data_IF_917222675945
#
_entry.id   IF_917222675945
#
_cell.length_a   1.000
_cell.length_b   1.000
_cell.length_c   1.000
_cell.angle_alpha   90.00
_cell.angle_beta   90.00
_cell.angle_gamma   90.00
#
_symmetry.space_group_name_H-M   'P 1'
#
loop_
_entity.id
_entity.type
_entity.pdbx_description
1 polymer ?
#
# COMPACT_ATOMS: atom_id res chain seq x y z
N UNK A 1 -12.54 -16.56 -80.40
CA UNK A 1 -12.08 -17.11 -78.72
C UNK A 1 -12.52 -16.10 -77.74
N UNK A 2 -13.52 -16.46 -76.74
CA UNK A 2 -14.15 -16.03 -75.53
C UNK A 2 -13.51 -16.71 -74.55
N UNK A 3 -12.41 -15.71 -73.64
CA UNK A 3 -11.49 -15.88 -72.38
C UNK A 3 -12.84 -15.41 -71.40
N UNK A 4 -13.76 -16.82 -70.55
CA UNK A 4 -14.34 -16.39 -69.50
C UNK A 4 -12.98 -15.70 -68.36
N UNK A 5 -12.98 -14.54 -68.03
CA UNK A 5 -12.36 -14.11 -66.70
C UNK A 5 -13.54 -14.71 -65.56
N UNK A 6 -13.68 -15.70 -64.55
CA UNK A 6 -13.97 -15.90 -63.14
C UNK A 6 -13.35 -15.32 -62.09
N UNK A 7 -14.00 -13.86 -61.86
CA UNK A 7 -13.49 -13.19 -60.64
C UNK A 7 -14.49 -14.51 -59.56
N UNK A 8 -13.36 -15.04 -58.81
CA UNK A 8 -13.75 -15.91 -57.90
C UNK A 8 -14.42 -14.76 -56.87
N UNK A 9 -15.37 -14.52 -55.87
CA UNK A 9 -15.48 -13.61 -54.98
C UNK A 9 -15.50 -14.35 -53.73
N UNK A 10 -14.11 -13.86 -53.47
CA UNK A 10 -13.71 -13.75 -51.98
C UNK A 10 -14.51 -13.79 -50.67
N UNK A 11 -14.40 -14.93 -50.16
CA UNK A 11 -15.26 -15.43 -49.03
C UNK A 11 -15.27 -14.06 -47.93
N UNK A 12 -16.07 -13.02 -48.05
CA UNK A 12 -16.28 -11.99 -46.98
C UNK A 12 -16.05 -12.15 -45.83
N UNK A 13 -16.19 -13.78 -45.21
CA UNK A 13 -16.44 -14.42 -44.08
C UNK A 13 -15.02 -14.48 -43.58
N UNK A 14 -14.05 -14.76 -44.35
CA UNK A 14 -13.04 -15.11 -43.98
C UNK A 14 -11.49 -13.83 -43.83
N UNK A 15 -12.30 -13.02 -44.24
CA UNK A 15 -11.46 -11.69 -44.53
C UNK A 15 -11.30 -11.37 -42.97
N UNK A 16 -12.52 -10.80 -42.40
CA UNK A 16 -13.44 -10.57 -41.03
C UNK A 16 -12.39 -11.39 -40.02
N UNK A 17 -12.02 -12.45 -40.57
CA UNK A 17 -11.29 -13.50 -39.22
C UNK A 17 -10.08 -13.05 -39.05
N UNK A 18 -9.73 -13.01 -39.90
CA UNK A 18 -8.29 -12.96 -40.29
C UNK A 18 -7.57 -11.54 -39.94
N UNK A 19 -8.67 -10.57 -39.88
CA UNK A 19 -8.59 -9.40 -39.44
C UNK A 19 -8.59 -9.65 -37.89
N UNK A 20 -9.73 -9.86 -37.04
CA UNK A 20 -9.10 -10.29 -35.89
C UNK A 20 -8.95 -10.71 -35.31
N UNK A 21 -7.82 -12.08 -36.13
CA UNK A 21 -7.29 -13.18 -35.36
C UNK A 21 -5.68 -11.83 -35.54
N UNK A 22 -5.62 -11.26 -36.67
CA UNK A 22 -4.03 -10.24 -36.46
C UNK A 22 -4.49 -9.37 -35.69
N UNK A 23 -5.40 -8.69 -35.29
CA UNK A 23 -5.69 -7.74 -34.28
C UNK A 23 -5.14 -8.30 -32.65
N UNK A 24 -6.02 -9.56 -33.03
CA UNK A 24 -5.70 -9.90 -31.43
C UNK A 24 -4.59 -10.46 -31.28
N UNK A 25 -3.61 -11.15 -32.17
CA UNK A 25 -2.66 -11.50 -32.36
C UNK A 25 -1.54 -10.62 -31.93
N UNK A 26 -1.48 -9.04 -32.72
CA UNK A 26 -1.16 -8.47 -32.32
C UNK A 26 -0.71 -7.55 -31.04
N UNK A 27 -1.82 -7.30 -30.18
CA UNK A 27 -2.28 -6.99 -29.00
C UNK A 27 -1.95 -8.55 -28.04
N UNK A 28 -1.51 -9.39 -28.39
CA UNK A 28 -0.73 -10.18 -27.18
C UNK A 28 0.40 -9.70 -27.85
N UNK A 29 0.78 -9.80 -28.57
CA UNK A 29 1.95 -9.51 -28.81
C UNK A 29 2.89 -8.21 -28.45
N UNK A 30 1.87 -6.87 -28.76
CA UNK A 30 2.25 -5.59 -27.98
C UNK A 30 2.28 -5.42 -26.15
N UNK A 31 1.47 -6.61 -25.63
CA UNK A 31 1.63 -6.91 -24.63
C UNK A 31 3.09 -6.92 -23.88
N UNK A 32 3.84 -5.74 -23.49
CA UNK A 32 5.28 -6.03 -22.67
C UNK A 32 4.94 -6.62 -21.94
N UNK A 33 6.37 -7.41 -21.78
CA UNK A 33 6.06 -8.30 -20.60
C UNK A 33 5.90 -7.64 -19.56
N UNK A 34 4.91 -8.05 -18.30
CA UNK A 34 4.50 -7.21 -17.55
C UNK A 34 6.23 -7.53 -16.26
N UNK A 35 6.56 -6.23 -15.94
CA UNK A 35 7.57 -6.58 -15.04
C UNK A 35 6.81 -7.59 -13.66
N UNK A 36 8.05 -8.58 -12.82
CA UNK A 36 7.33 -9.14 -12.46
C UNK A 36 6.80 -8.55 -11.07
N UNK A 37 5.49 -9.08 -10.79
CA UNK A 37 4.42 -8.89 -9.97
C UNK A 37 4.91 -8.96 -8.37
N UNK A 38 5.58 -7.50 -7.77
CA UNK A 38 6.42 -7.70 -6.44
C UNK A 38 5.33 -7.59 -5.71
N UNK A 39 5.11 -8.06 -4.38
CA UNK A 39 4.04 -7.81 -3.58
C UNK A 39 3.81 -6.91 -3.02
N UNK A 40 2.41 -6.18 -2.55
CA UNK A 40 1.95 -5.18 -1.85
C UNK A 40 2.80 -4.41 -1.15
N UNK A 41 3.52 -5.62 -0.18
CA UNK A 41 3.86 -5.27 1.03
C UNK A 41 5.65 -4.65 0.27
N UNK A 42 6.14 -5.48 -0.44
CA UNK A 42 7.09 -4.88 -1.24
C UNK A 42 7.02 -3.60 -1.91
N UNK A 43 6.10 -3.70 -2.76
CA UNK A 43 5.07 -1.95 -3.40
C UNK A 43 5.02 -0.94 -2.57
N UNK A 44 5.32 -1.24 -0.93
CA UNK A 44 4.71 -0.30 -0.24
C UNK A 44 6.23 -0.01 0.52
N UNK A 45 6.84 -0.85 0.38
CA UNK A 45 8.63 -0.33 0.84
C UNK A 45 9.42 0.18 0.01
N UNK A 46 8.74 -0.06 -1.71
CA UNK A 46 9.33 0.55 -2.18
C UNK A 46 9.33 2.27 -2.25
N UNK A 47 7.91 1.99 -2.30
CA UNK A 47 7.56 3.32 -2.43
C UNK A 47 7.00 3.39 -4.19
N UNK A 48 6.59 2.63 -4.52
CA UNK A 48 6.09 1.84 -5.84
C UNK A 48 4.42 2.37 -5.95
N UNK A 49 3.79 3.33 -6.15
CA UNK A 49 2.77 3.89 -6.10
C UNK A 49 1.82 3.18 -6.74
N UNK A 50 2.35 3.15 -8.45
CA UNK A 50 1.47 2.55 -9.83
C UNK A 50 1.48 0.71 -9.36
N UNK A 51 2.56 0.51 -8.77
CA UNK A 51 2.69 -1.14 -8.30
C UNK A 51 1.22 -1.56 -7.46
N UNK A 52 0.98 -0.45 -6.05
CA UNK A 52 0.20 -0.50 -5.03
C UNK A 52 -1.28 -0.22 -5.49
N UNK A 53 -1.78 0.63 -6.42
CA UNK A 53 -2.57 0.83 -7.53
C UNK A 53 -2.58 -0.46 -8.57
N UNK A 54 -2.08 -0.72 -8.82
CA UNK A 54 -2.52 -2.12 -9.65
C UNK A 54 -3.08 -3.47 -8.61
N UNK A 55 -2.43 -3.51 -7.60
CA UNK A 55 -2.42 -4.55 -6.84
C UNK A 55 -4.14 -4.20 -5.77
N UNK A 56 -4.21 -2.94 -5.41
CA UNK A 56 -5.60 -2.51 -4.81
C UNK A 56 -7.01 -2.96 -6.19
N UNK A 57 -6.45 -2.52 -7.42
CA UNK A 57 -7.24 -2.32 -8.61
C UNK A 57 -7.75 -4.19 -9.16
N UNK A 58 -6.82 -4.61 -8.48
CA UNK A 58 -6.81 -5.89 -8.60
C UNK A 58 -7.35 -7.02 -7.03
N UNK A 59 -7.89 -6.23 -6.35
CA UNK A 59 -8.47 -6.47 -5.21
C UNK A 59 -7.64 -7.58 -4.35
N UNK A 60 -6.70 -6.82 -4.32
CA UNK A 60 -5.49 -7.44 -3.22
C UNK A 60 -6.35 -7.21 -1.96
N UNK A 61 -6.10 -7.97 -0.95
CA UNK A 61 -6.31 -7.31 0.44
C UNK A 61 -5.41 -6.36 1.16
N UNK A 62 -5.86 -5.02 1.31
CA UNK A 62 -5.02 -4.17 1.83
C UNK A 62 -4.30 -4.58 3.19
N UNK A 63 -5.05 -5.52 3.97
CA UNK A 63 -4.73 -5.99 5.36
C UNK A 63 -3.98 -7.31 5.13
N UNK A 64 -3.41 -7.54 4.16
CA UNK A 64 -2.58 -8.63 4.15
C UNK A 64 -1.16 -8.27 5.12
N UNK A 65 -1.34 -10.34 5.72
CA UNK A 65 -0.39 -9.85 6.85
C UNK A 65 1.28 -11.05 6.42
N UNK A 66 2.67 -10.10 6.76
CA UNK A 66 3.38 -10.96 6.24
C UNK A 66 3.90 -12.33 7.34
N UNK A 67 5.33 -13.25 7.22
CA UNK A 67 5.35 -13.56 8.17
C UNK A 67 6.40 -12.87 9.57
N UNK A 68 6.14 -11.73 9.57
CA UNK A 68 5.87 -10.66 10.72
C UNK A 68 4.94 -10.39 11.42
N UNK A 69 3.89 -10.80 10.42
CA UNK A 69 2.44 -9.68 10.99
C UNK A 69 2.45 -8.62 10.75
N UNK A 70 2.70 -8.07 9.71
CA UNK A 70 3.06 -6.60 9.32
C UNK A 70 2.22 -6.36 8.02
N UNK A 71 1.40 -5.59 7.55
CA UNK A 71 0.40 -5.43 6.91
C UNK A 71 1.59 -4.41 5.92
N UNK A 72 0.89 -4.20 4.86
CA UNK A 72 1.38 -3.00 3.61
C UNK A 72 1.68 -1.73 4.54
N UNK A 73 0.63 -1.02 5.36
CA UNK A 73 0.76 0.05 6.09
C UNK A 73 1.81 0.21 6.72
N UNK A 74 2.12 -1.13 7.57
CA UNK A 74 3.65 -0.79 8.53
C UNK A 74 4.65 -0.51 7.52
N UNK A 75 5.02 -1.56 6.32
CA UNK A 75 5.93 -0.56 5.68
C UNK A 75 6.28 0.89 4.99
N UNK A 76 4.86 1.18 4.72
CA UNK A 76 4.87 2.23 3.79
C UNK A 76 4.60 3.26 5.18
N UNK A 77 4.65 3.32 6.30
CA UNK A 77 4.74 4.43 7.22
C UNK A 77 5.93 4.12 8.01
N UNK A 78 6.75 3.38 8.01
CA UNK A 78 8.22 3.12 8.48
C UNK A 78 9.32 3.77 7.28
N UNK A 79 8.68 3.57 6.03
CA UNK A 79 9.73 4.38 5.00
C UNK A 79 9.00 5.94 4.58
N UNK A 80 8.14 6.36 5.32
CA UNK A 80 7.61 7.68 5.34
C UNK A 80 6.77 7.84 3.43
N UNK A 81 6.32 6.78 3.20
CA UNK A 81 5.40 7.08 1.97
C UNK A 81 4.28 7.45 2.16
N UNK A 82 3.80 8.62 2.30
CA UNK A 82 3.27 9.30 2.90
C UNK A 82 1.55 9.09 1.59
N UNK A 83 2.06 9.07 0.60
CA UNK A 83 0.68 9.23 -0.50
C UNK A 83 0.59 7.83 -0.39
N UNK A 84 1.46 6.48 -0.48
CA UNK A 84 0.73 4.90 -0.30
C UNK A 84 0.47 4.81 0.85
N UNK A 85 0.84 5.58 2.12
CA UNK A 85 -0.10 5.70 3.43
C UNK A 85 -1.59 5.61 2.99
N UNK A 86 -1.91 7.19 2.61
CA UNK A 86 -3.03 7.65 2.45
C UNK A 86 -4.09 6.66 1.02
N UNK A 87 -3.20 5.89 0.30
CA UNK A 87 -3.77 5.00 -0.49
C UNK A 87 -4.44 3.89 0.05
N UNK A 88 -3.92 3.48 1.02
CA UNK A 88 -4.27 2.16 1.62
C UNK A 88 -5.26 2.58 2.91
N UNK A 89 -4.81 3.55 3.56
CA UNK A 89 -6.65 4.25 4.39
C UNK A 89 -7.71 4.38 3.76
N UNK A 90 -7.80 4.53 2.69
CA UNK A 90 -8.84 5.09 1.53
C UNK A 90 -8.92 3.53 1.26
N UNK A 91 -8.08 2.33 0.86
CA UNK A 91 -8.44 1.04 0.87
C UNK A 91 -9.32 0.54 1.63
N UNK A 92 -9.35 1.09 3.11
CA UNK A 92 -9.95 0.50 4.23
C UNK A 92 -8.84 -0.32 4.86
N UNK A 93 -7.49 0.12 5.33
CA UNK A 93 -6.54 -0.32 5.88
C UNK A 93 -6.58 0.18 7.23
N UNK A 94 -6.56 -1.10 7.95
CA UNK A 94 -6.63 -0.95 9.85
C UNK A 94 -5.40 -0.34 10.61
N UNK A 95 -6.00 1.18 10.30
CA UNK A 95 -4.53 1.80 10.94
C UNK A 95 -4.07 1.12 12.47
N UNK A 96 -5.13 0.41 13.20
CA UNK A 96 -4.62 -0.15 14.43
C UNK A 96 -4.03 -1.58 14.30
N UNK A 97 -3.40 -1.97 13.24
CA UNK A 97 -3.32 -3.36 12.75
C UNK A 97 -1.43 -3.89 13.69
N UNK A 98 -1.67 -4.65 14.24
CA UNK A 98 -0.73 -5.61 14.92
C UNK A 98 -0.10 -6.43 14.15
N UNK A 99 1.01 -6.15 14.31
CA UNK A 99 2.32 -6.80 13.84
C UNK A 99 2.41 -7.70 15.08
N UNK A 100 3.54 -9.28 14.72
CA UNK A 100 3.54 -10.47 16.19
C UNK A 100 4.00 -9.83 17.10
N UNK A 101 4.97 -8.62 16.97
CA UNK A 101 5.27 -8.16 18.52
C UNK A 101 4.59 -6.99 19.01
N UNK A 102 2.77 -6.54 18.55
CA UNK A 102 2.15 -6.01 18.89
C UNK A 102 2.29 -4.72 18.34
N UNK A 103 3.00 -4.08 17.36
CA UNK A 103 3.48 -3.02 16.98
C UNK A 103 2.54 -2.35 16.13
N UNK A 104 2.25 -1.04 15.90
CA UNK A 104 1.89 -0.77 15.09
C UNK A 104 2.17 0.17 14.05
N UNK A 105 1.33 0.85 12.86
CA UNK A 105 1.49 1.70 11.94
C UNK A 105 2.14 2.86 12.41
N UNK A 106 1.20 3.26 13.70
CA UNK A 106 1.64 4.56 14.53
C UNK A 106 3.21 4.33 15.14
N UNK A 107 3.11 3.11 15.13
CA UNK A 107 4.96 3.10 16.32
C UNK A 107 5.77 3.12 15.08
N UNK A 108 5.64 2.86 13.97
CA UNK A 108 6.75 2.51 12.91
C UNK A 108 6.64 4.34 12.14
N UNK A 109 5.44 4.74 12.29
CA UNK A 109 5.81 6.35 12.03
C UNK A 109 6.52 7.33 12.91
N UNK A 110 6.29 6.98 14.13
CA UNK A 110 6.41 7.35 15.23
C UNK A 110 8.51 7.67 15.61
N UNK A 111 8.96 6.48 15.58
CA UNK A 111 10.07 5.54 15.49
C UNK A 111 10.96 6.80 14.63
N UNK A 112 10.52 6.25 13.17
CA UNK A 112 11.06 7.09 12.11
C UNK A 112 11.13 8.86 11.99
N UNK A 113 9.96 9.19 12.69
CA UNK A 113 9.93 10.74 12.56
C UNK A 113 8.86 11.41 11.75
N UNK A 114 8.08 10.85 11.22
CA UNK A 114 7.05 10.67 9.67
C UNK A 114 6.02 11.49 10.20
N UNK A 115 6.23 12.80 10.87
CA UNK A 115 5.16 13.73 11.44
C UNK A 115 3.93 14.10 10.63
N UNK A 116 3.92 14.02 9.31
CA UNK A 116 2.97 13.92 8.16
C UNK A 116 2.22 13.21 8.32
N UNK A 117 2.86 12.16 8.35
CA UNK A 117 2.18 10.29 8.81
C UNK A 117 1.74 10.27 9.76
N UNK A 118 1.99 10.44 11.06
CA UNK A 118 1.66 10.35 12.41
C UNK A 118 0.04 11.84 12.39
N UNK A 119 0.12 12.36 11.85
CA UNK A 119 -0.91 12.96 11.75
C UNK A 119 -1.98 12.95 11.09
N UNK A 120 -1.71 12.30 9.39
CA UNK A 120 -2.67 11.29 8.93
C UNK A 120 -2.92 10.23 9.75
N UNK A 121 -2.57 9.06 10.41
CA UNK A 121 -2.98 8.14 11.48
C UNK A 121 -3.76 8.70 12.54
N UNK A 122 -3.18 9.18 13.16
CA UNK A 122 -4.36 9.98 14.09
C UNK A 122 -5.62 10.70 13.96
N UNK A 123 -5.56 11.50 13.34
CA UNK A 123 -6.85 12.03 12.32
C UNK A 123 -7.55 10.73 12.19
N UNK A 124 -7.22 9.69 11.49
CA UNK A 124 -7.80 8.35 11.02
C UNK A 124 -8.11 7.33 11.93
N UNK A 125 -7.92 7.70 13.59
CA UNK A 125 -8.39 6.74 14.77
C UNK A 125 -7.41 6.57 14.86
N UNK A 126 -5.78 6.20 14.19
CA UNK A 126 -5.12 5.36 14.93
C UNK A 126 -4.71 5.73 16.56
N UNK A 127 -4.55 4.24 17.62
CA UNK A 127 -4.41 4.69 18.69
C UNK A 127 -3.39 5.65 19.52
N UNK A 128 -3.31 6.52 19.46
CA UNK A 128 -2.37 7.16 20.24
C UNK A 128 -1.47 6.80 21.45
N UNK A 129 -1.70 6.13 22.42
CA UNK A 129 -1.66 5.55 23.43
C UNK A 129 -1.39 3.96 23.43
N UNK A 130 -0.99 3.49 22.25
CA UNK A 130 -1.56 1.56 21.64
C UNK A 130 0.49 1.47 22.75
N UNK A 131 0.27 0.29 23.08
CA UNK A 131 1.41 0.35 24.63
C UNK A 131 2.06 -1.21 23.99
N UNK A 132 3.14 -1.20 23.63
CA UNK A 132 3.94 -2.77 23.49
C UNK A 132 4.65 -2.80 24.75
N UNK A 133 4.36 -3.25 26.05
CA UNK A 133 5.38 -3.53 26.76
C UNK A 133 6.06 -2.32 27.70
N UNK A 134 5.29 -0.78 27.53
CA UNK A 134 6.07 0.38 28.30
C UNK A 134 6.37 1.20 26.70
N UNK A 135 6.46 0.57 25.63
CA UNK A 135 6.46 1.49 24.29
C UNK A 135 5.38 1.87 23.76
N UNK A 136 4.82 3.29 23.96
CA UNK A 136 4.27 4.08 22.91
C UNK A 136 4.57 4.58 22.10
N UNK A 137 3.93 5.15 21.15
CA UNK A 137 4.69 6.00 19.79
C UNK A 137 5.25 7.00 20.42
N UNK A 138 5.11 7.74 21.51
CA UNK A 138 5.37 8.59 22.22
C UNK A 138 6.61 8.30 22.40
N UNK A 139 6.72 7.49 23.59
CA UNK A 139 8.20 6.91 23.93
C UNK A 139 8.81 6.73 22.65
N UNK A 140 8.82 6.26 21.52
CA UNK A 140 9.59 6.40 20.45
C UNK A 140 10.11 7.54 19.60
N UNK A 141 8.58 8.04 19.38
CA UNK A 141 9.58 9.76 19.01
C UNK A 141 10.47 10.34 20.07
N UNK A 142 10.01 10.11 21.19
CA UNK A 142 11.35 10.32 21.89
C UNK A 142 12.80 9.80 22.04
N UNK A 143 12.02 9.04 21.93
CA UNK A 143 13.73 8.31 22.14
C UNK A 143 14.90 8.40 21.00
N UNK A 144 14.27 8.22 19.43
CA UNK A 144 14.40 8.53 18.80
C UNK A 144 14.89 10.18 18.45
N UNK A 145 14.47 10.75 19.04
CA UNK A 145 14.62 12.55 18.64
C UNK A 145 14.02 13.16 18.34
N UNK A 146 12.98 12.61 17.89
CA UNK A 146 11.80 13.65 16.64
C UNK A 146 10.82 14.43 17.47
N UNK A 147 11.09 15.61 17.80
CA UNK A 147 10.70 16.18 18.32
C UNK A 147 9.42 17.15 18.31
N UNK A 148 9.46 17.32 16.88
CA UNK A 148 8.20 17.50 16.12
C UNK A 148 6.92 16.43 16.75
N UNK A 149 7.24 15.24 15.93
CA UNK A 149 6.55 14.00 16.24
C UNK A 149 6.04 13.93 17.48
N UNK A 150 7.07 13.86 18.55
CA UNK A 150 6.53 14.01 20.41
C UNK A 150 5.58 15.30 20.14
N UNK A 151 6.16 16.32 20.09
CA UNK A 151 5.19 17.36 20.31
C UNK A 151 3.63 17.06 19.82
N UNK A 152 3.61 16.81 18.30
CA UNK A 152 2.01 16.51 17.95
C UNK A 152 1.54 15.20 18.40
N UNK A 153 2.50 14.08 18.86
CA UNK A 153 1.67 12.87 19.72
C UNK A 153 1.43 13.91 21.10
N UNK A 154 2.21 14.27 21.96
CA UNK A 154 1.16 15.12 22.80
C UNK A 154 0.15 15.60 23.04
N UNK A 155 0.10 16.93 21.56
CA UNK A 155 -0.92 17.41 21.15
C UNK A 155 -2.60 16.48 21.38
N UNK A 156 -2.45 15.07 20.72
CA UNK A 156 -3.25 14.28 20.53
C UNK A 156 -3.47 13.52 21.45
N UNK A 157 -2.57 13.87 22.55
CA UNK A 157 -2.95 13.02 23.93
C UNK A 157 -2.69 11.52 24.38
N UNK A 158 -0.95 11.83 23.42
CA UNK A 158 0.26 10.79 23.79
C UNK A 158 0.70 11.23 24.82
N UNK A 159 1.02 9.94 25.39
CA UNK A 159 1.71 9.44 26.57
C UNK A 159 2.73 8.41 26.49
N UNK A 160 3.77 8.36 27.40
CA UNK A 160 5.09 7.71 27.40
C UNK A 160 3.90 6.10 28.34
N UNK A 161 5.22 5.25 28.65
CA UNK A 161 4.53 3.82 29.02
C UNK A 161 4.56 4.44 30.44
N UNK A 162 5.79 5.33 31.13
CA UNK A 162 5.64 5.34 32.45
C UNK A 162 4.57 6.30 32.99
N UNK A 163 4.20 7.29 31.93
CA UNK A 163 3.00 8.18 32.33
C UNK A 163 1.63 7.58 32.50
N UNK A 164 1.41 6.01 31.33
CA UNK A 164 0.13 5.08 31.96
C UNK A 164 0.24 4.86 32.59
N UNK A 165 1.62 4.09 33.48
CA UNK A 165 1.53 2.98 34.34
C UNK A 165 1.52 4.16 35.77
N UNK A 166 1.63 5.43 36.11
CA UNK A 166 1.23 6.15 36.90
C UNK A 166 -0.22 6.58 36.95
N UNK A 167 -1.26 6.17 35.93
CA UNK A 167 -2.61 6.27 35.66
C UNK A 167 -3.08 5.30 35.93
N UNK A 168 -2.56 4.18 36.47
CA UNK A 168 -3.12 2.96 36.47
C UNK A 168 -3.64 1.64 35.02
N UNK A 169 -3.18 1.87 34.09
CA UNK A 169 -3.45 1.51 32.65
C UNK A 169 -1.88 0.81 32.31
#
# INVERSE_FOLDING_TARGET
MKRNFNFAVGNRFTDGLIIIISVVLLMVFLREPQPPKISIHQAAKDGNIEAVKLDLADGTDVNTKDDNGRTPLHYATEEGQKEIVELFIAAGADVNAKNNLGGTPLHEAAASGHKEIVEVLVTKGADVNANIGGWTPLHLAVDGGHTETADLLRKHGGKTGEELKAEGK
#
